data_IF_265524952720
#
_entry.id   IF_265524952720
#
_cell.length_a   1.000
_cell.length_b   1.000
_cell.length_c   1.000
_cell.angle_alpha   90.00
_cell.angle_beta   90.00
_cell.angle_gamma   90.00
#
_symmetry.space_group_name_H-M   'P 1'
#
loop_
_entity.id
_entity.type
_entity.pdbx_description
1 polymer ?
#
# COMPACT_ATOMS: atom_id res chain seq x y z
N UNK A 1 6.11 26.75 -35.84
CA UNK A 1 5.68 25.65 -35.68
C UNK A 1 5.77 24.99 -34.78
N UNK A 2 5.25 25.93 -33.43
CA UNK A 2 5.32 25.09 -32.49
C UNK A 2 4.53 23.94 -32.26
N UNK A 3 4.68 22.38 -32.10
CA UNK A 3 4.14 21.39 -31.80
C UNK A 3 4.41 21.58 -29.93
N UNK A 4 2.80 22.02 -29.58
CA UNK A 4 2.69 21.85 -28.43
C UNK A 4 1.92 20.06 -28.10
N UNK A 5 3.16 18.98 -27.51
CA UNK A 5 2.34 18.13 -26.81
C UNK A 5 1.78 18.34 -25.90
N UNK A 6 0.59 18.00 -25.71
CA UNK A 6 -0.45 18.14 -24.65
C UNK A 6 -0.11 17.18 -24.08
N UNK A 7 0.37 16.43 -22.78
CA UNK A 7 0.80 15.30 -22.25
C UNK A 7 -0.79 15.35 -21.23
N UNK A 8 -1.65 14.24 -22.01
CA UNK A 8 -2.73 14.16 -21.06
C UNK A 8 -2.51 12.82 -20.33
N UNK A 9 -2.39 13.76 -18.90
CA UNK A 9 -1.88 12.94 -17.67
C UNK A 9 -3.37 11.95 -17.46
N UNK A 10 -2.93 10.95 -17.99
CA UNK A 10 -4.49 10.41 -17.04
C UNK A 10 -3.72 9.46 -15.76
N UNK A 11 -4.78 10.24 -14.69
CA UNK A 11 -4.48 9.48 -13.47
C UNK A 11 -5.02 7.94 -13.10
N UNK A 12 -4.62 7.27 -12.54
CA UNK A 12 -4.63 6.02 -12.66
C UNK A 12 -4.87 5.32 -10.54
N UNK A 13 -5.65 4.59 -10.78
CA UNK A 13 -6.14 4.25 -9.07
C UNK A 13 -6.51 2.72 -9.28
N UNK A 14 -5.64 2.26 -8.26
CA UNK A 14 -5.42 1.00 -8.04
C UNK A 14 -7.22 0.89 -6.97
N UNK A 15 -8.05 -0.92 -7.28
CA UNK A 15 -8.81 -0.65 -6.22
C UNK A 15 -8.69 -2.21 -6.55
N UNK A 16 -9.09 -2.76 -5.44
CA UNK A 16 -9.50 -4.23 -5.84
C UNK A 16 -11.01 -4.82 -4.58
N UNK A 17 -11.50 -5.85 -5.09
CA UNK A 17 -12.44 -6.23 -3.99
C UNK A 17 -12.08 -7.27 -3.12
N UNK A 18 -10.53 -7.32 -3.14
CA UNK A 18 -9.72 -7.63 -1.82
C UNK A 18 -10.00 -6.42 -0.65
N UNK A 19 -9.64 -5.05 -1.24
CA UNK A 19 -9.46 -3.98 0.13
C UNK A 19 -10.84 -4.46 0.75
N UNK A 20 -11.84 -4.67 0.76
CA UNK A 20 -12.61 -4.77 1.48
C UNK A 20 -13.17 -5.98 1.65
N UNK A 21 -12.48 -6.51 3.35
CA UNK A 21 -12.63 -8.01 4.07
C UNK A 21 -14.08 -7.89 5.02
N UNK A 22 -14.26 -9.18 5.09
CA UNK A 22 -15.52 -8.88 6.00
C UNK A 22 -14.41 -8.94 7.37
N UNK A 23 -15.46 -7.85 8.49
CA UNK A 23 -14.56 -8.11 9.94
C UNK A 23 -15.96 -8.35 10.90
N UNK A 24 -15.72 -8.78 12.31
CA UNK A 24 -16.62 -9.00 13.62
C UNK A 24 -17.17 -7.45 13.35
N UNK A 25 -18.71 -8.32 13.87
CA UNK A 25 -19.82 -7.06 13.84
C UNK A 25 -19.22 -5.87 15.08
N UNK A 26 -19.47 -4.41 14.78
CA UNK A 26 -18.76 -3.68 15.40
C UNK A 26 -17.42 -3.29 15.66
N UNK A 27 -16.55 -3.83 14.77
CA UNK A 27 -15.33 -3.64 14.60
C UNK A 27 -14.89 -2.23 14.12
N UNK A 28 -14.00 -1.59 14.67
CA UNK A 28 -14.10 0.02 15.05
C UNK A 28 -13.63 0.51 13.44
N UNK A 29 -12.69 -0.17 12.43
CA UNK A 29 -11.76 -0.01 11.16
C UNK A 29 -13.52 0.13 10.53
N UNK A 30 -13.30 1.17 9.64
CA UNK A 30 -14.43 1.71 8.54
C UNK A 30 -14.07 0.75 7.03
N UNK A 31 -14.10 -0.20 7.15
CA UNK A 31 -13.65 -1.26 6.27
C UNK A 31 -14.57 -1.17 4.69
N UNK A 32 -16.04 -0.55 4.96
CA UNK A 32 -16.79 -0.05 3.64
C UNK A 32 -16.01 1.12 2.82
N UNK A 33 -15.63 1.78 3.30
CA UNK A 33 -14.51 3.15 2.70
C UNK A 33 -14.31 2.56 1.40
N UNK A 34 -13.54 1.15 1.25
CA UNK A 34 -12.64 0.43 0.23
C UNK A 34 -13.72 0.49 -0.70
N UNK A 35 -14.77 0.23 -0.74
CA UNK A 35 -15.98 -0.25 -1.46
C UNK A 35 -16.70 0.90 -1.92
N UNK A 36 -17.32 2.45 -0.81
CA UNK A 36 -18.11 3.39 -1.16
C UNK A 36 -17.20 4.38 -2.17
N UNK A 37 -15.72 4.00 -1.90
CA UNK A 37 -15.20 5.70 -2.11
C UNK A 37 -15.17 5.28 -3.47
N UNK A 38 -14.46 4.05 -4.57
CA UNK A 38 -14.16 4.49 -5.28
C UNK A 38 -15.81 4.68 -6.48
N UNK A 39 -16.66 3.78 -5.74
CA UNK A 39 -17.98 4.01 -6.86
C UNK A 39 -18.66 5.64 -6.02
N UNK A 40 -18.06 6.32 -5.27
CA UNK A 40 -18.59 7.83 -4.98
C UNK A 40 -17.89 8.76 -6.02
N UNK A 41 -16.65 8.38 -6.03
CA UNK A 41 -15.68 9.11 -7.66
C UNK A 41 -16.19 8.56 -8.78
N UNK A 42 -16.88 7.64 -9.17
CA UNK A 42 -17.13 7.33 -10.19
C UNK A 42 -18.69 8.48 -10.08
N UNK A 43 -19.21 7.80 -9.33
CA UNK A 43 -21.03 8.81 -9.14
C UNK A 43 -20.70 10.13 -9.84
N UNK A 44 -19.94 10.82 -8.81
CA UNK A 44 -19.79 12.16 -9.39
C UNK A 44 -18.82 12.86 -10.30
N UNK A 45 -18.28 11.80 -11.21
CA UNK A 45 -17.82 12.17 -12.78
C UNK A 45 -16.15 12.72 -12.15
N UNK A 46 -15.77 12.57 -10.96
CA UNK A 46 -14.75 12.77 -10.76
C UNK A 46 -13.47 12.15 -11.40
N UNK A 47 -14.07 10.82 -11.77
CA UNK A 47 -13.28 9.58 -12.35
C UNK A 47 -13.84 9.07 -13.29
N UNK A 48 -13.41 8.67 -14.22
CA UNK A 48 -14.07 7.46 -15.05
C UNK A 48 -13.70 6.03 -14.88
N UNK A 49 -14.16 4.91 -15.39
CA UNK A 49 -13.58 3.66 -15.09
C UNK A 49 -12.07 3.05 -15.64
N UNK A 50 -12.19 3.90 -16.55
CA UNK A 50 -10.32 4.04 -17.29
C UNK A 50 -9.91 4.40 -16.16
N UNK A 51 -10.34 4.86 -15.41
CA UNK A 51 -9.05 5.47 -14.41
C UNK A 51 -8.56 4.26 -13.38
N UNK A 52 -9.47 3.18 -13.68
CA UNK A 52 -9.52 2.50 -12.35
C UNK A 52 -8.70 1.03 -12.74
N UNK A 53 -7.85 0.03 -12.38
CA UNK A 53 -6.90 -0.74 -12.41
C UNK A 53 -7.19 -1.70 -11.03
N UNK A 54 -7.13 -2.86 -11.57
CA UNK A 54 -7.24 -3.97 -10.30
C UNK A 54 -5.59 -4.10 -10.14
N UNK A 55 -4.96 -4.10 -9.19
CA UNK A 55 -3.12 -4.97 -9.25
C UNK A 55 -3.31 -6.05 -9.05
N UNK A 56 -2.28 -6.46 -9.93
CA UNK A 56 -1.24 -7.88 -10.18
C UNK A 56 -1.02 -8.34 -8.91
N UNK A 57 -0.09 -9.09 -8.93
CA UNK A 57 0.89 -9.83 -7.96
C UNK A 57 2.40 -9.19 -7.59
N UNK A 58 2.44 -9.39 -6.12
CA UNK A 58 3.58 -8.90 -5.08
C UNK A 58 4.30 -10.06 -5.31
N UNK A 59 5.38 -10.31 -5.62
CA UNK A 59 6.45 -11.17 -5.39
C UNK A 59 6.93 -11.17 -3.75
N UNK A 60 7.38 -12.50 -3.27
CA UNK A 60 7.88 -12.27 -2.05
C UNK A 60 9.24 -11.66 -2.08
N UNK A 61 9.88 -11.83 -3.14
CA UNK A 61 11.37 -10.90 -2.86
C UNK A 61 11.01 -9.11 -2.73
N UNK A 62 9.68 -8.76 -3.51
CA UNK A 62 9.88 -7.35 -3.15
C UNK A 62 9.33 -7.08 -1.44
N UNK A 63 8.73 -8.36 -1.32
CA UNK A 63 8.19 -8.04 0.61
C UNK A 63 8.87 -8.09 1.43
N UNK A 64 10.30 -9.34 0.89
CA UNK A 64 11.11 -9.51 1.99
C UNK A 64 12.18 -8.50 1.78
N UNK A 65 12.80 -7.38 0.82
CA UNK A 65 12.96 -6.15 0.47
C UNK A 65 12.86 -5.31 2.01
N UNK A 66 12.22 -5.34 2.45
CA UNK A 66 11.52 -4.43 3.60
C UNK A 66 10.86 -5.07 4.65
N UNK A 67 9.94 -6.50 5.11
CA UNK A 67 9.92 -7.22 5.37
C UNK A 67 11.09 -8.44 6.76
N UNK A 68 11.05 -8.75 7.24
CA UNK A 68 11.97 -10.17 7.61
C UNK A 68 11.58 -11.38 7.33
N UNK A 69 12.03 -12.59 6.72
CA UNK A 69 11.53 -13.57 6.57
C UNK A 69 10.87 -14.70 8.01
N UNK A 70 11.08 -14.32 9.07
CA UNK A 70 10.72 -14.86 10.39
C UNK A 70 9.01 -14.19 10.16
N UNK A 71 8.74 -12.54 9.95
CA UNK A 71 7.66 -12.14 10.05
C UNK A 71 6.69 -12.60 8.93
N UNK A 72 7.33 -12.03 7.75
CA UNK A 72 6.43 -12.53 6.93
C UNK A 72 5.78 -14.42 6.79
N UNK A 73 6.58 -15.13 7.06
CA UNK A 73 6.40 -16.92 7.27
C UNK A 73 5.43 -16.76 8.34
N UNK A 74 5.32 -15.72 9.31
CA UNK A 74 4.40 -15.80 10.44
C UNK A 74 3.05 -15.54 9.83
N UNK A 75 2.70 -14.10 9.16
CA UNK A 75 2.09 -14.33 8.29
C UNK A 75 1.24 -15.35 7.61
N UNK A 76 2.21 -15.45 6.80
CA UNK A 76 1.65 -17.11 5.43
C UNK A 76 0.86 -17.97 6.07
N UNK A 77 1.92 -18.61 7.26
CA UNK A 77 1.64 -19.51 8.08
C UNK A 77 0.20 -19.19 8.97
N UNK A 78 -0.05 -18.12 9.34
CA UNK A 78 -1.51 -18.09 10.21
C UNK A 78 -0.77 -17.76 11.76
N UNK A 79 0.28 -17.67 11.98
CA UNK A 79 1.09 -18.01 13.14
C UNK A 79 1.70 -16.83 14.61
N UNK A 80 0.72 -15.67 13.78
CA UNK A 80 0.87 -14.68 14.90
C UNK A 80 0.52 -15.06 16.40
N UNK A 81 1.24 -14.63 17.48
CA UNK A 81 0.67 -14.48 18.52
C UNK A 81 -0.72 -13.89 19.03
N UNK A 82 -1.26 -13.81 19.56
CA UNK A 82 -2.48 -12.94 20.25
C UNK A 82 -2.04 -11.97 20.62
N UNK A 83 -0.82 -11.79 21.32
CA UNK A 83 -0.13 -9.93 21.73
C UNK A 83 0.02 -9.43 19.90
N UNK A 84 0.58 -10.19 18.84
CA UNK A 84 0.61 -9.70 17.84
C UNK A 84 -0.66 -9.39 16.94
N UNK A 85 -1.56 -9.98 17.30
CA UNK A 85 -2.89 -10.03 16.16
C UNK A 85 -3.61 -8.64 16.87
N UNK A 86 -3.59 -8.47 18.42
CA UNK A 86 -3.87 -7.59 18.75
C UNK A 86 -3.17 -5.99 18.83
N UNK A 87 -2.18 -6.03 18.27
CA UNK A 87 -1.41 -4.92 18.26
C UNK A 87 -1.50 -4.64 16.60
N UNK A 88 -1.54 -5.50 15.39
CA UNK A 88 -2.26 -5.21 14.50
C UNK A 88 -3.69 -4.64 14.69
N UNK A 89 -4.42 -4.80 15.12
CA UNK A 89 -5.90 -4.74 15.51
C UNK A 89 -6.49 -5.25 14.23
N UNK A 90 -6.35 -6.19 13.57
CA UNK A 90 -7.32 -7.26 12.99
C UNK A 90 -7.09 -8.60 13.17
N UNK A 91 -7.75 -9.25 13.18
CA UNK A 91 -8.84 -10.85 12.87
C UNK A 91 -7.66 -11.47 12.20
N UNK A 92 -6.57 -12.13 12.45
CA UNK A 92 -5.64 -12.74 11.04
C UNK A 92 -6.23 -14.01 10.65
N UNK A 93 -6.54 -13.61 9.31
CA UNK A 93 -7.08 -14.70 8.35
C UNK A 93 -6.01 -14.79 7.17
N UNK A 94 -6.17 -15.69 6.07
CA UNK A 94 -5.99 -15.80 5.11
C UNK A 94 -5.77 -14.98 4.11
N UNK A 95 -7.34 -14.27 4.17
CA UNK A 95 -7.97 -12.88 3.66
C UNK A 95 -7.18 -11.79 3.57
N UNK A 96 -7.61 -12.15 4.96
CA UNK A 96 -6.66 -10.79 5.42
C UNK A 96 -5.15 -10.19 4.94
N UNK A 97 -4.08 -11.67 4.95
CA UNK A 97 -3.20 -11.27 4.21
C UNK A 97 -2.77 -11.36 2.81
N UNK A 98 -3.45 -11.80 2.11
CA UNK A 98 -4.06 -11.92 0.41
C UNK A 98 -4.31 -10.27 0.42
N UNK A 99 -5.13 -9.75 1.28
CA UNK A 99 -5.18 -8.51 1.05
C UNK A 99 -4.27 -7.07 1.16
N UNK A 100 -3.57 -7.62 2.49
CA UNK A 100 -2.38 -6.49 2.54
C UNK A 100 -1.38 -6.48 1.22
N UNK A 101 -0.81 -7.90 0.77
CA UNK A 101 -0.27 -8.17 -0.30
C UNK A 101 -0.79 -7.57 -1.45
N UNK A 102 -1.99 -7.45 -2.08
CA UNK A 102 -2.79 -6.77 -2.50
C UNK A 102 -3.02 -5.38 -2.72
N UNK A 103 -2.59 -4.98 -1.38
CA UNK A 103 -2.54 -3.23 -1.35
C UNK A 103 -1.00 -2.91 -1.59
N UNK A 104 -0.03 -3.85 -1.42
CA UNK A 104 1.45 -3.39 -1.23
C UNK A 104 1.71 -3.54 -2.66
N UNK A 105 0.77 -4.65 -3.50
CA UNK A 105 1.15 -4.50 -4.91
C UNK A 105 0.33 -3.37 -5.57
N UNK A 106 -0.97 -2.65 -5.46
CA UNK A 106 -1.16 -1.68 -5.64
C UNK A 106 -0.40 -0.58 -5.39
N UNK A 107 0.33 -0.51 -4.22
CA UNK A 107 1.01 1.04 -4.62
C UNK A 107 2.13 0.79 -5.35
N UNK A 108 2.71 -0.33 -5.70
CA UNK A 108 4.06 -0.61 -5.90
C UNK A 108 3.57 -0.19 -7.78
N UNK A 109 2.73 -0.77 -8.42
CA UNK A 109 1.99 -0.39 -9.43
C UNK A 109 1.45 0.91 -9.76
N UNK A 110 1.26 1.88 -8.46
CA UNK A 110 0.73 3.37 -8.49
C UNK A 110 2.24 3.98 -9.00
N UNK A 111 3.12 3.34 -8.26
CA UNK A 111 4.59 3.83 -8.41
C UNK A 111 5.20 3.86 -9.71
N UNK A 112 5.05 2.77 -10.45
CA UNK A 112 5.36 2.74 -11.75
C UNK A 112 4.08 3.23 -12.24
N UNK A 113 2.76 3.69 -12.75
CA UNK A 113 2.39 4.36 -13.76
C UNK A 113 2.68 5.63 -12.92
N UNK A 114 2.85 6.37 -12.03
CA UNK A 114 3.36 7.57 -11.92
C UNK A 114 5.15 8.15 -12.75
N UNK A 115 5.54 7.15 -12.91
CA UNK A 115 6.74 7.71 -13.87
C UNK A 115 6.28 7.69 -14.83
N UNK A 116 5.68 7.28 -15.42
CA UNK A 116 4.90 7.18 -17.08
C UNK A 116 4.38 8.37 -17.37
N UNK A 117 3.12 8.41 -16.33
CA UNK A 117 1.69 9.85 -16.05
C UNK A 117 1.86 10.44 -14.90
N UNK A 118 2.56 10.76 -14.41
CA UNK A 118 3.16 11.99 -13.59
C UNK A 118 2.21 11.60 -12.14
N UNK A 119 1.17 10.57 -12.40
CA UNK A 119 0.29 10.88 -11.07
C UNK A 119 -0.55 9.20 -10.64
N UNK A 120 -0.23 8.93 -9.85
CA UNK A 120 -1.17 7.54 -9.62
C UNK A 120 -2.03 7.28 -8.11
N UNK A 121 -2.69 6.69 -7.82
CA UNK A 121 -3.25 6.71 -6.13
C UNK A 121 -3.44 5.25 -5.90
N UNK A 122 -3.59 4.65 -4.53
CA UNK A 122 -4.08 3.75 -4.14
C UNK A 122 -5.45 3.54 -2.94
N UNK A 123 -6.38 3.32 -3.65
CA UNK A 123 -7.85 3.45 -2.21
C UNK A 123 -7.21 3.10 -0.70
N UNK A 124 -6.20 2.11 -0.80
CA UNK A 124 -6.03 1.23 0.40
C UNK A 124 -4.42 1.33 0.80
N UNK A 125 -3.84 2.23 0.32
CA UNK A 125 -1.97 2.45 0.35
C UNK A 125 -2.64 2.81 1.77
N UNK A 126 -1.23 3.40 2.00
CA UNK A 126 -0.37 4.11 3.53
C UNK A 126 -0.45 3.51 4.59
N UNK A 127 -0.35 2.26 4.90
CA UNK A 127 0.22 1.12 5.51
C UNK A 127 1.18 1.56 6.68
N UNK A 128 1.48 2.79 7.32
CA UNK A 128 2.71 3.30 7.88
C UNK A 128 3.14 2.57 9.04
N UNK A 129 2.05 2.00 9.92
CA UNK A 129 2.69 1.46 11.16
C UNK A 129 3.28 0.16 11.42
N UNK A 130 3.38 -0.20 9.93
CA UNK A 130 4.00 -1.63 9.92
C UNK A 130 5.65 -1.60 9.76
N UNK A 131 5.91 -2.39 10.91
CA UNK A 131 7.63 -2.04 10.44
C UNK A 131 8.29 -3.26 10.12
N UNK A 132 9.69 -3.28 9.64
CA UNK A 132 10.20 -4.36 9.69
C UNK A 132 9.87 -6.33 9.92
N UNK A 133 9.37 -6.02 11.31
CA UNK A 133 9.20 -7.13 12.07
C UNK A 133 8.27 -7.29 12.64
N UNK A 134 7.48 -6.36 12.49
CA UNK A 134 5.74 -6.31 12.86
C UNK A 134 4.66 -5.67 12.32
N UNK A 135 3.63 -6.29 12.37
CA UNK A 135 2.44 -4.93 12.01
C UNK A 135 2.13 -4.35 13.44
N UNK A 136 1.27 -3.53 13.23
CA UNK A 136 1.05 -2.63 14.13
C UNK A 136 -0.16 -1.47 13.56
N UNK A 137 -1.31 -0.77 14.54
CA UNK A 137 -2.22 -0.08 13.63
C UNK A 137 -3.10 -0.38 12.40
N UNK A 138 -3.39 -1.43 12.42
CA UNK A 138 -4.39 -1.63 11.03
C UNK A 138 -3.06 -2.03 9.63
N UNK A 139 -2.07 -1.91 10.59
CA UNK A 139 -0.84 -2.12 9.15
C UNK A 139 -0.20 -3.68 9.46
N UNK A 140 -0.26 -4.32 7.87
CA UNK A 140 0.26 -5.59 8.52
C UNK A 140 1.81 -5.34 7.72
N UNK A 141 1.74 -4.78 6.28
CA UNK A 141 2.55 -4.86 5.87
C UNK A 141 3.07 -3.24 5.09
N UNK A 142 4.08 -2.65 4.88
CA UNK A 142 4.26 -1.33 4.84
C UNK A 142 4.49 -0.85 2.89
N UNK A 143 3.11 -1.09 2.24
CA UNK A 143 3.14 -0.50 1.24
C UNK A 143 4.06 0.14 0.85
N UNK A 144 4.33 1.73 1.36
CA UNK A 144 4.85 2.49 0.80
C UNK A 144 6.38 2.22 0.92
N UNK A 145 6.83 1.79 2.08
CA UNK A 145 8.50 1.09 1.89
C UNK A 145 8.71 0.09 0.84
N UNK A 146 7.94 -0.56 0.64
CA UNK A 146 7.51 -1.86 -0.60
C UNK A 146 7.71 -1.13 -1.14
N UNK A 147 7.21 -0.05 -2.27
CA UNK A 147 7.45 0.76 -3.46
C UNK A 147 8.25 1.65 -3.73
N UNK A 148 8.56 1.93 -2.24
CA UNK A 148 10.46 2.72 -2.45
C UNK A 148 11.42 2.00 -2.67
N UNK A 149 11.44 1.00 -1.92
CA UNK A 149 12.64 -0.19 -1.96
C UNK A 149 12.45 -0.77 -3.51
N UNK A 150 10.77 -1.03 -3.96
CA UNK A 150 11.24 -1.75 -6.04
C UNK A 150 11.50 -0.40 -6.58
N UNK A 151 11.61 0.65 -6.26
CA UNK A 151 12.25 1.77 -7.20
C UNK A 151 13.19 1.83 -7.39
N UNK A 152 14.43 2.11 -6.30
CA UNK A 152 15.17 1.81 -5.97
C UNK A 152 15.87 0.57 -6.69
N UNK A 153 15.14 -0.48 -6.09
CA UNK A 153 16.39 -1.24 -6.39
C UNK A 153 16.23 -1.86 -8.12
N UNK A 154 14.98 -1.65 -8.47
CA UNK A 154 15.19 -1.87 -10.05
C UNK A 154 15.88 -0.09 -10.44
N UNK A 155 16.33 0.58 -9.99
CA UNK A 155 17.01 1.64 -10.65
C UNK A 155 16.26 2.46 -11.20
N UNK A 156 14.78 2.94 -10.93
CA UNK A 156 13.54 3.79 -11.35
C UNK A 156 14.12 4.90 -10.65
N UNK A 157 14.55 5.07 -10.04
CA UNK A 157 15.27 6.24 -9.07
C UNK A 157 16.43 5.80 -8.43
N UNK A 158 16.76 7.12 -7.65
CA UNK A 158 17.78 7.37 -6.72
C UNK A 158 17.44 7.47 -5.29
N UNK A 159 16.60 8.59 -5.19
CA UNK A 159 15.63 8.03 -3.99
C UNK A 159 14.47 8.62 -3.77
N UNK A 160 13.54 8.50 -2.94
CA UNK A 160 12.24 9.06 -2.42
C UNK A 160 12.32 9.49 -1.84
N UNK A 161 11.20 10.07 -1.57
CA UNK A 161 10.80 11.06 -0.59
C UNK A 161 9.00 10.31 -0.16
N UNK A 162 9.01 9.80 1.08
CA UNK A 162 7.36 9.92 1.85
C UNK A 162 7.10 11.06 2.68
N UNK A 163 6.04 11.80 1.69
CA UNK A 163 5.37 13.13 2.66
C UNK A 163 3.89 12.18 3.41
N UNK A 164 4.10 12.37 4.53
CA UNK A 164 2.98 11.59 5.33
C UNK A 164 2.05 12.74 6.26
N UNK A 165 0.83 12.72 5.80
CA UNK A 165 0.04 13.60 5.75
C UNK A 165 -1.29 12.95 6.95
N UNK A 166 -0.95 11.90 7.57
CA UNK A 166 -1.94 10.91 8.41
C UNK A 166 -1.78 12.00 9.82
N UNK A 167 -2.77 12.08 10.21
CA UNK A 167 -2.55 12.33 12.19
C UNK A 167 -1.70 11.47 13.10
N UNK A 168 -1.45 10.37 12.73
CA UNK A 168 -0.30 9.52 13.54
C UNK A 168 0.82 9.52 12.89
N UNK A 169 2.01 9.58 13.71
CA UNK A 169 3.40 9.10 13.24
C UNK A 169 3.29 8.17 12.39
N UNK A 170 4.00 8.34 11.16
CA UNK A 170 4.48 7.21 10.10
C UNK A 170 5.64 6.29 10.97
N UNK A 171 5.46 5.72 12.34
CA UNK A 171 6.75 5.22 12.74
C UNK A 171 7.45 3.94 12.34
N UNK A 172 5.85 2.79 11.88
CA UNK A 172 7.15 1.90 10.97
C UNK A 172 7.93 2.43 9.60
N UNK A 173 7.46 3.12 8.52
CA UNK A 173 8.34 3.93 7.85
C UNK A 173 9.55 4.53 8.09
N UNK A 174 9.48 5.47 9.19
CA UNK A 174 10.05 6.02 9.54
C UNK A 174 11.65 4.72 10.40
N UNK A 175 10.90 4.15 10.84
CA UNK A 175 12.28 3.35 11.53
C UNK A 175 12.76 2.24 10.51
N UNK A 176 11.60 1.64 9.40
CA UNK A 176 12.74 0.87 8.13
C UNK A 176 13.68 1.46 7.03
N UNK A 177 13.31 3.02 7.74
CA UNK A 177 14.27 4.01 6.38
C UNK A 177 15.63 4.70 7.36
N UNK A 178 15.64 4.45 9.04
CA UNK A 178 16.23 4.92 10.04
C UNK A 178 17.53 4.93 9.62
N UNK A 179 18.46 4.39 8.70
CA UNK A 179 19.53 4.37 8.36
C UNK A 179 20.01 4.56 6.55
N UNK A 180 19.54 4.47 6.09
CA UNK A 180 18.64 4.41 4.56
C UNK A 180 18.79 6.14 4.18
N UNK A 181 19.27 6.80 3.35
CA UNK A 181 19.75 8.19 2.99
C UNK A 181 19.29 7.96 1.06
N UNK A 182 18.83 6.78 1.36
CA UNK A 182 17.59 6.96 -0.21
C UNK A 182 16.30 7.14 -0.02
N UNK A 183 16.04 7.17 1.09
CA UNK A 183 14.67 7.57 1.66
C UNK A 183 14.17 8.53 2.69
N UNK A 184 13.97 9.75 2.30
CA UNK A 184 13.02 10.32 3.12
C UNK A 184 12.22 10.14 4.11
N UNK A 185 11.60 10.52 5.05
CA UNK A 185 10.01 10.73 5.42
C UNK A 185 9.88 11.08 6.81
#
# INVERSE_FOLDING_TARGET
MFIFYTYTFMLKIALSDLYCHPLPEKHRFPMEKYELLPRQLVHEGTVENSNLFVPGDLTDAQILAVHTPIYFDKLRSLSLTKKEERRTGFPLSKRLVEREINIAAGTVECAEYALSNGVAMNIAGGTHHAYSDRGEGFCLLNDQAIASRHLIDTGKCNQVLIIDLDVHQGNGTASIFRDDPSVFT
#
